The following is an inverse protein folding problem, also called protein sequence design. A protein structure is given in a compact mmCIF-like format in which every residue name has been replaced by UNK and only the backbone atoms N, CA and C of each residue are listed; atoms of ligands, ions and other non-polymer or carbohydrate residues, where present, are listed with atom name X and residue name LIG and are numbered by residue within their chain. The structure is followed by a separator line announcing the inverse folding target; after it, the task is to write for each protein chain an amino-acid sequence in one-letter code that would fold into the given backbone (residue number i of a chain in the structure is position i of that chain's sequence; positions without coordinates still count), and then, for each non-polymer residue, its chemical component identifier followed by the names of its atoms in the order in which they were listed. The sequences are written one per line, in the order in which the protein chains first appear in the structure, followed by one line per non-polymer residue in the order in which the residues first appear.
data_IF_600066524753
#
_entry.id   IF_600066524753
#
_cell.length_a   1.000
_cell.length_b   1.000
_cell.length_c   1.000
_cell.angle_alpha   90.00
_cell.angle_beta   90.00
_cell.angle_gamma   90.00
#
_symmetry.space_group_name_H-M   'P 1'
#
loop_
_entity.id
_entity.type
_entity.pdbx_description
1 polymer ?
#
# COMPACT_ATOMS: atom_id res chain seq x y z
N UNK A 1 -50.86 25.07 -38.41
CA UNK A 1 -49.41 24.72 -37.88
C UNK A 1 -49.89 24.18 -36.80
N UNK A 2 -49.91 22.13 -36.79
CA UNK A 2 -50.47 21.51 -36.08
C UNK A 2 -49.83 21.66 -34.49
N UNK A 3 -49.89 21.83 -33.55
CA UNK A 3 -49.11 21.21 -32.23
C UNK A 3 -48.46 20.50 -31.76
N UNK A 4 -48.64 19.31 -32.70
CA UNK A 4 -48.07 18.42 -32.53
C UNK A 4 -46.79 18.03 -33.72
N UNK A 5 -46.95 18.54 -34.84
CA UNK A 5 -45.88 19.24 -35.63
C UNK A 5 -44.32 19.74 -34.79
N UNK A 6 -44.54 20.59 -34.19
CA UNK A 6 -43.98 20.85 -32.94
C UNK A 6 -42.82 20.43 -31.90
N UNK A 7 -43.78 20.23 -31.38
CA UNK A 7 -43.76 19.18 -30.37
C UNK A 7 -42.77 18.00 -30.79
N UNK A 8 -42.86 17.09 -31.54
CA UNK A 8 -42.10 15.60 -32.01
C UNK A 8 -41.16 15.98 -32.32
N UNK A 9 -40.47 17.38 -33.04
CA UNK A 9 -39.26 17.01 -33.30
C UNK A 9 -38.07 17.89 -31.59
N UNK A 10 -39.36 18.35 -30.82
CA UNK A 10 -38.56 18.61 -29.57
C UNK A 10 -38.21 17.52 -28.77
N UNK A 11 -39.28 16.61 -28.98
CA UNK A 11 -38.98 15.43 -27.57
C UNK A 11 -37.88 14.31 -28.39
N UNK A 12 -37.77 14.70 -29.66
CA UNK A 12 -36.57 13.81 -30.25
C UNK A 12 -35.28 14.56 -30.25
N UNK A 13 -35.18 15.57 -30.24
CA UNK A 13 -34.29 16.35 -29.85
C UNK A 13 -33.49 16.10 -28.17
N UNK A 14 -34.38 16.37 -27.34
CA UNK A 14 -34.59 16.49 -25.70
C UNK A 14 -34.52 14.70 -25.75
N UNK A 15 -34.54 13.79 -26.26
CA UNK A 15 -34.40 12.39 -26.21
C UNK A 15 -32.83 12.38 -26.28
N UNK A 16 -32.36 12.82 -27.63
CA UNK A 16 -31.16 12.35 -27.89
C UNK A 16 -29.94 12.90 -27.44
N UNK A 17 -30.61 14.21 -26.95
CA UNK A 17 -29.85 15.41 -25.72
C UNK A 17 -29.95 14.35 -24.01
N UNK A 18 -30.56 14.16 -24.03
CA UNK A 18 -30.80 13.03 -22.61
C UNK A 18 -29.84 11.50 -22.81
N UNK A 19 -30.12 11.17 -23.87
CA UNK A 19 -29.05 10.00 -24.18
C UNK A 19 -27.85 10.30 -24.27
N UNK A 20 -27.20 11.13 -25.43
CA UNK A 20 -25.83 11.43 -24.89
C UNK A 20 -25.35 11.80 -23.96
N UNK A 21 -26.13 12.49 -22.94
CA UNK A 21 -25.72 12.86 -21.65
C UNK A 21 -25.63 11.84 -20.55
N UNK A 22 -26.49 11.19 -20.45
CA UNK A 22 -26.42 9.78 -20.50
C UNK A 22 -25.47 8.48 -20.36
N UNK A 23 -24.81 8.60 -21.80
CA UNK A 23 -24.17 8.20 -22.42
C UNK A 23 -22.80 8.88 -22.11
N UNK A 24 -22.32 9.91 -22.25
CA UNK A 24 -21.50 10.96 -21.51
C UNK A 24 -21.02 10.40 -19.82
N UNK A 25 -21.91 10.56 -19.34
CA UNK A 25 -21.51 10.29 -17.72
C UNK A 25 -21.23 9.01 -17.60
N UNK A 26 -22.09 7.58 -18.16
CA UNK A 26 -21.30 6.69 -17.87
C UNK A 26 -20.19 5.94 -18.25
N UNK A 27 -19.54 6.69 -19.42
CA UNK A 27 -18.12 6.63 -19.76
C UNK A 27 -17.52 6.87 -18.98
N UNK A 28 -17.95 8.58 -18.71
CA UNK A 28 -16.82 9.33 -17.26
C UNK A 28 -16.96 8.19 -16.00
N UNK A 29 -17.69 7.87 -15.33
CA UNK A 29 -17.92 7.14 -14.47
C UNK A 29 -17.48 5.58 -14.70
N UNK A 30 -17.18 4.89 -16.03
CA UNK A 30 -16.93 3.43 -16.08
C UNK A 30 -14.89 4.28 -16.24
N UNK A 31 -14.51 5.33 -16.48
CA UNK A 31 -13.16 5.65 -16.62
C UNK A 31 -12.27 5.58 -15.04
N UNK A 32 -13.24 6.47 -14.75
CA UNK A 32 -13.61 6.89 -13.11
C UNK A 32 -13.32 5.83 -12.70
N UNK A 33 -13.88 4.74 -12.39
CA UNK A 33 -14.26 3.16 -11.53
C UNK A 33 -12.79 2.54 -12.27
N UNK A 34 -11.82 2.35 -13.64
CA UNK A 34 -11.24 1.91 -14.15
C UNK A 34 -9.84 2.38 -13.88
N UNK A 35 -9.70 3.68 -13.85
CA UNK A 35 -8.43 4.29 -13.15
C UNK A 35 -8.77 4.09 -11.42
N UNK A 36 -9.92 4.30 -10.48
CA UNK A 36 -9.49 3.55 -9.79
C UNK A 36 -9.45 2.53 -8.89
N UNK A 37 -9.59 1.44 -9.85
CA UNK A 37 -9.15 0.11 -9.52
C UNK A 37 -7.92 -0.13 -9.96
N UNK A 38 -7.13 0.57 -10.97
CA UNK A 38 -5.54 0.06 -11.84
C UNK A 38 -5.14 0.69 -10.43
N UNK A 39 -5.53 1.74 -10.04
CA UNK A 39 -4.80 2.55 -9.05
C UNK A 39 -4.52 1.74 -7.46
N UNK A 40 -5.89 0.72 -7.15
CA UNK A 40 -5.64 0.41 -6.30
C UNK A 40 -5.16 -1.20 -6.62
N UNK A 41 -5.05 -1.72 -7.68
CA UNK A 41 -4.72 -3.06 -7.93
C UNK A 41 -2.63 -2.58 -7.97
N UNK A 42 -2.66 -1.24 -8.49
CA UNK A 42 -0.84 -1.19 -8.27
C UNK A 42 -0.59 -0.76 -7.05
N UNK A 43 -1.35 -0.63 -6.10
CA UNK A 43 -0.90 0.00 -4.77
C UNK A 43 -1.04 -1.40 -3.99
N UNK A 44 -1.89 -2.13 -4.12
CA UNK A 44 -1.71 -3.18 -3.60
C UNK A 44 -0.75 -4.30 -3.86
N UNK A 45 -0.42 -4.29 -5.00
CA UNK A 45 0.87 -5.56 -5.52
C UNK A 45 2.12 -4.21 -4.72
N UNK A 46 2.24 -3.45 -5.18
CA UNK A 46 3.20 -2.69 -4.64
C UNK A 46 3.54 -2.92 -2.92
N UNK A 47 2.40 -2.88 -2.30
CA UNK A 47 2.27 -2.57 -1.18
C UNK A 47 2.60 -4.16 -0.42
N UNK A 48 2.42 -5.14 -1.12
CA UNK A 48 2.52 -6.50 -0.62
C UNK A 48 3.76 -7.02 -1.18
N UNK A 49 4.69 -6.60 -2.37
CA UNK A 49 5.61 -7.04 -2.75
C UNK A 49 6.60 -6.02 -1.68
N UNK A 50 6.51 -4.90 -1.22
CA UNK A 50 7.80 -4.51 -1.01
C UNK A 50 7.26 -4.58 0.55
N UNK A 51 6.42 -5.37 1.36
CA UNK A 51 6.12 -5.58 3.18
C UNK A 51 6.82 -7.07 2.93
N UNK A 52 6.60 -8.36 1.45
CA UNK A 52 7.54 -9.42 1.34
C UNK A 52 8.67 -9.25 1.49
N UNK A 53 9.63 -7.93 0.58
CA UNK A 53 11.15 -7.56 0.42
C UNK A 53 11.50 -7.52 1.75
N UNK A 54 10.93 -6.37 3.12
CA UNK A 54 11.26 -6.16 3.93
C UNK A 54 11.19 -7.63 4.98
N UNK A 55 10.63 -8.52 5.01
CA UNK A 55 10.66 -9.87 5.34
C UNK A 55 11.68 -10.51 5.58
N UNK A 56 12.11 -10.58 3.59
CA UNK A 56 12.99 -11.12 3.07
C UNK A 56 14.17 -10.95 3.63
N UNK A 57 14.31 -9.50 3.88
CA UNK A 57 15.71 -8.54 4.56
C UNK A 57 15.52 -8.74 5.59
N UNK A 58 14.91 -8.47 6.56
CA UNK A 58 14.91 -8.99 8.13
C UNK A 58 15.57 -9.89 8.30
N UNK A 59 14.59 -11.21 7.36
CA UNK A 59 14.80 -12.41 7.96
C UNK A 59 16.45 -13.11 7.10
N UNK A 60 16.73 -12.27 6.11
CA UNK A 60 18.10 -12.63 5.86
C UNK A 60 19.61 -11.81 6.51
N UNK A 61 19.60 -10.79 7.10
CA UNK A 61 19.69 -10.34 8.31
C UNK A 61 20.12 -11.52 9.47
N UNK A 62 18.63 -11.66 10.16
CA UNK A 62 18.96 -12.71 11.21
C UNK A 62 19.58 -14.20 11.16
N UNK A 63 19.14 -14.39 9.93
CA UNK A 63 19.97 -15.66 9.20
C UNK A 63 21.35 -15.61 9.20
N UNK A 64 21.38 -14.47 8.39
CA UNK A 64 23.34 -14.10 8.19
C UNK A 64 24.07 -14.19 9.61
N UNK A 65 23.19 -13.26 10.94
CA UNK A 65 23.95 -13.38 12.19
C UNK A 65 24.23 -14.34 12.48
N UNK A 66 22.95 -15.04 12.59
CA UNK A 66 22.83 -16.62 12.79
C UNK A 66 24.58 -17.66 12.56
N UNK A 67 24.44 -17.53 11.15
CA UNK A 67 25.47 -18.58 10.24
C UNK A 67 26.54 -17.97 11.10
N UNK A 68 27.12 -16.75 11.36
CA UNK A 68 28.65 -16.26 11.87
C UNK A 68 28.69 -16.38 12.93
N UNK A 69 27.69 -16.47 14.38
CA UNK A 69 27.48 -16.81 15.48
C UNK A 69 28.19 -18.40 15.63
N UNK A 70 27.73 -19.30 14.59
CA UNK A 70 27.96 -20.69 14.72
C UNK A 70 28.95 -20.71 13.90
N UNK A 71 29.38 -20.07 13.40
CA UNK A 71 31.31 -20.80 12.02
C UNK A 71 32.41 -19.89 12.87
N UNK A 72 32.07 -18.87 13.94
CA UNK A 72 33.30 -18.07 14.83
C UNK A 72 32.90 -19.14 16.33
N UNK A 73 34.04 -19.68 16.31
CA UNK A 73 34.07 -20.34 17.82
C UNK A 73 34.37 -19.10 19.26
N UNK A 74 33.59 -19.38 20.28
CA UNK A 74 34.15 -18.44 21.49
C UNK A 74 33.37 -17.66 21.66
N UNK A 75 33.52 -16.69 22.95
CA UNK A 75 32.91 -15.41 23.57
C UNK A 75 33.23 -13.94 23.05
N UNK A 76 34.00 -14.18 22.01
CA UNK A 76 34.49 -12.83 21.43
C UNK A 76 33.49 -12.10 20.86
N UNK A 77 33.30 -10.94 21.12
CA UNK A 77 32.26 -9.93 21.12
C UNK A 77 32.58 -9.17 19.10
N UNK A 78 31.22 -9.31 18.44
CA UNK A 78 31.12 -9.62 17.38
C UNK A 78 31.65 -7.34 16.76
N UNK A 79 32.77 -6.93 16.47
CA UNK A 79 32.94 -5.30 16.21
C UNK A 79 31.86 -5.16 15.46
N UNK A 80 31.49 -3.69 15.48
CA UNK A 80 30.23 -3.41 14.32
C UNK A 80 30.76 -2.76 13.61
N UNK A 81 31.78 -2.72 13.38
CA UNK A 81 32.55 -2.65 11.48
C UNK A 81 32.29 -3.60 11.15
N UNK A 82 32.66 -4.78 11.38
CA UNK A 82 32.52 -5.92 10.72
C UNK A 82 30.82 -6.48 10.21
N UNK A 83 30.18 -5.99 11.60
CA UNK A 83 28.57 -6.48 11.23
C UNK A 83 27.92 -5.19 10.22
N UNK A 84 28.50 -3.70 10.01
CA UNK A 84 28.09 -3.12 9.30
C UNK A 84 28.48 -3.50 7.59
N UNK A 85 29.86 -4.05 7.72
CA UNK A 85 29.92 -5.00 6.14
C UNK A 85 29.48 -5.97 6.05
N UNK A 86 28.71 -6.79 6.84
CA UNK A 86 27.97 -7.68 6.67
C UNK A 86 26.17 -7.22 6.01
N UNK A 87 25.88 -6.15 6.73
CA UNK A 87 24.55 -5.12 6.37
C UNK A 87 24.78 -4.76 4.76
N UNK A 88 25.84 -4.05 4.80
CA UNK A 88 26.41 -3.61 3.23
C UNK A 88 26.15 -5.09 2.44
N UNK A 89 26.68 -5.83 2.36
CA UNK A 89 26.24 -7.19 1.83
C UNK A 89 24.93 -7.75 1.47
N UNK A 90 23.98 -7.27 2.80
CA UNK A 90 22.62 -7.43 1.96
C UNK A 90 22.17 -6.44 1.16
N UNK A 91 22.55 -5.23 1.70
CA UNK A 91 22.15 -3.98 0.86
C UNK A 91 22.34 -4.24 -0.23
N UNK A 92 23.25 -4.31 -0.68
CA UNK A 92 24.05 -4.57 -2.39
C UNK A 92 23.63 -5.62 -2.77
N UNK A 93 22.94 -6.52 -2.09
CA UNK A 93 22.41 -7.62 -3.16
C UNK A 93 21.15 -7.50 -3.85
N UNK A 94 20.28 -7.98 -4.45
CA UNK A 94 18.66 -8.16 -4.93
C UNK A 94 17.96 -8.38 -3.28
N UNK A 95 18.30 -8.64 -2.50
CA UNK A 95 17.39 -8.65 -1.21
C UNK A 95 17.46 -7.46 -0.65
N UNK A 96 18.36 -6.04 -0.99
CA UNK A 96 18.38 -5.17 -0.74
C UNK A 96 17.05 -4.23 -0.65
N UNK A 97 17.24 -3.07 0.13
CA UNK A 97 15.63 -2.64 0.55
C UNK A 97 15.38 -1.64 -0.76
N UNK A 98 14.23 -1.67 -1.13
CA UNK A 98 13.82 -0.92 -2.47
C UNK A 98 13.12 0.60 -2.10
N UNK A 99 13.96 1.47 -1.22
CA UNK A 99 13.87 2.44 -0.41
C UNK A 99 12.48 3.19 -1.46
N UNK A 100 12.89 3.47 -2.57
CA UNK A 100 11.58 4.36 -4.08
C UNK A 100 10.50 3.84 -3.46
N UNK A 101 10.09 2.13 -3.87
CA UNK A 101 9.51 1.61 -3.29
C UNK A 101 8.83 1.88 -1.90
N UNK A 102 9.01 1.75 -1.06
CA UNK A 102 8.95 2.00 0.36
C UNK A 102 7.99 3.05 0.29
N UNK A 103 8.94 4.40 -0.25
CA UNK A 103 8.33 5.68 0.12
C UNK A 103 7.04 5.71 -1.20
N UNK A 104 7.24 4.80 -2.06
CA UNK A 104 5.74 4.97 -2.61
C UNK A 104 4.77 4.46 -2.15
N UNK A 105 4.72 3.69 -1.53
CA UNK A 105 3.97 3.23 -0.61
C UNK A 105 3.09 3.46 0.96
N UNK A 106 4.12 4.32 1.44
CA UNK A 106 4.28 5.49 2.41
C UNK A 106 3.18 6.11 2.08
N UNK A 107 3.84 7.24 0.88
CA UNK A 107 2.86 8.11 0.54
C UNK A 107 1.30 7.61 -0.19
N UNK A 108 1.43 6.33 -0.82
CA UNK A 108 -0.09 5.40 -1.00
C UNK A 108 -0.88 5.36 -0.08
N UNK A 109 -0.53 4.76 1.23
CA UNK A 109 -1.36 4.31 2.24
C UNK A 109 -1.52 6.16 2.54
N UNK A 110 -0.83 6.72 3.44
CA UNK A 110 -0.79 7.54 4.00
C UNK A 110 -2.13 8.75 3.44
N UNK A 111 -2.20 8.85 1.70
CA UNK A 111 -2.70 10.02 1.46
C UNK A 111 -4.15 9.11 0.97
N UNK A 112 -4.30 8.12 0.69
CA UNK A 112 -5.65 7.05 0.24
C UNK A 112 -6.44 6.31 1.24
N UNK A 113 -5.39 5.68 2.14
CA UNK A 113 -5.88 4.45 2.82
C UNK A 113 -5.67 4.94 4.35
N UNK A 114 -6.13 5.95 5.55
CA UNK A 114 -5.61 6.01 6.95
C UNK A 114 -5.51 4.65 7.51
N UNK A 115 -6.62 3.60 7.39
CA UNK A 115 -6.56 2.59 8.40
C UNK A 115 -5.31 1.49 8.46
N UNK A 116 -4.94 1.21 6.86
CA UNK A 116 -3.82 1.29 6.43
C UNK A 116 -2.33 1.48 6.99
N UNK A 117 -2.27 3.09 6.59
CA UNK A 117 -1.32 3.61 7.22
C UNK A 117 -1.11 3.81 8.36
N UNK A 118 -2.05 4.06 9.20
CA UNK A 118 -1.86 3.31 10.86
C UNK A 118 -1.20 2.62 10.73
N UNK A 119 -1.49 0.99 10.86
CA UNK A 119 -1.35 0.04 10.66
C UNK A 119 0.67 0.12 10.30
N UNK A 120 0.57 0.29 9.25
CA UNK A 120 2.32 0.45 8.38
C UNK A 120 3.05 1.41 9.10
N UNK A 121 2.74 2.43 9.70
CA UNK A 121 3.05 3.54 10.60
C UNK A 121 4.03 3.20 11.67
N UNK A 122 2.98 2.22 12.35
CA UNK A 122 3.57 1.01 13.43
C UNK A 122 4.84 0.43 13.64
N UNK A 123 4.82 -0.19 12.56
CA UNK A 123 5.31 -1.37 12.17
C UNK A 123 6.81 -1.59 11.63
N UNK A 124 6.40 -0.77 10.38
CA UNK A 124 7.47 -0.34 9.31
C UNK A 124 8.98 0.51 9.77
N UNK A 125 8.62 1.53 10.41
CA UNK A 125 9.58 2.43 10.75
C UNK A 125 10.41 1.55 11.80
N UNK A 126 9.46 0.60 13.27
CA UNK A 126 9.75 0.37 14.23
C UNK A 126 11.16 -0.47 13.72
N UNK A 127 11.08 -1.20 12.79
CA UNK A 127 11.79 -2.84 12.32
C UNK A 127 13.02 -1.76 12.23
N UNK A 128 13.09 -0.88 10.65
CA UNK A 128 14.16 0.22 10.23
C UNK A 128 14.74 0.51 10.99
N UNK A 129 14.23 1.30 12.15
CA UNK A 129 14.93 1.82 13.45
C UNK A 129 15.99 0.97 14.30
N UNK A 130 14.85 -0.50 14.69
CA UNK A 130 15.78 -1.26 15.24
C UNK A 130 17.07 -2.01 15.01
N UNK A 131 17.01 -2.00 13.38
CA UNK A 131 17.70 -2.40 12.46
C UNK A 131 19.08 -1.13 12.46
N UNK A 132 19.06 0.16 12.30
CA UNK A 132 19.65 1.10 12.17
C UNK A 132 20.06 1.09 13.77
N UNK A 133 19.65 1.07 14.75
CA UNK A 133 19.90 1.08 16.08
C UNK A 133 21.04 -0.48 16.54
N UNK A 134 20.75 -1.22 16.00
CA UNK A 134 22.02 -2.39 16.32
C UNK A 134 23.17 -2.42 15.39
N UNK A 135 22.96 -1.94 14.56
CA UNK A 135 24.24 -1.54 13.35
C UNK A 135 24.58 -0.17 13.81
N UNK A 136 24.52 0.45 14.51
CA UNK A 136 24.56 2.08 14.79
C UNK A 136 24.73 2.67 13.52
N UNK A 137 23.72 3.01 12.69
CA UNK A 137 23.51 3.26 11.42
C UNK A 137 23.69 4.75 11.46
N UNK A 138 24.11 6.01 10.91
CA UNK A 138 23.93 7.10 11.54
C UNK A 138 22.77 7.98 10.08
N UNK A 139 21.72 8.16 10.19
CA UNK A 139 20.81 8.99 9.54
C UNK A 139 21.51 10.71 9.40
N UNK A 140 21.19 10.82 8.09
CA UNK A 140 21.65 12.32 7.70
C UNK A 140 20.31 13.36 9.02
N UNK A 141 21.46 14.25 9.75
CA UNK A 141 21.01 14.64 11.12
C UNK A 141 21.47 14.07 12.22
N UNK A 142 22.00 13.09 12.59
CA UNK A 142 22.39 12.09 13.54
C UNK A 142 23.66 12.97 14.17
N UNK A 143 23.91 12.74 15.58
CA UNK A 143 25.78 12.83 16.19
C UNK A 143 26.55 11.61 15.60
N UNK A 144 27.43 11.93 14.83
CA UNK A 144 28.22 11.01 14.41
C UNK A 144 28.65 10.17 15.08
N UNK A 145 28.26 8.94 15.28
CA UNK A 145 28.64 7.94 15.93
C UNK A 145 30.24 7.53 16.12
N UNK A 146 31.65 7.32 17.33
CA UNK A 146 32.29 7.30 17.00
C UNK A 146 32.40 5.47 17.16
N UNK A 147 32.49 5.02 15.89
CA UNK A 147 32.37 3.08 15.67
C UNK A 147 33.24 2.34 16.13
N UNK A 148 34.70 3.21 16.40
CA UNK A 148 35.82 2.31 16.28
C UNK A 148 36.32 1.05 17.26
N UNK A 149 35.31 1.20 18.44
CA UNK A 149 35.85 0.59 19.23
C UNK A 149 34.25 -0.08 20.20
N UNK A 150 33.18 0.20 19.38
CA UNK A 150 31.87 -0.40 19.44
C UNK A 150 31.68 -2.36 19.09
N UNK A 151 31.07 -2.95 19.82
CA UNK A 151 31.16 -4.53 19.64
C UNK A 151 29.54 -4.53 19.93
N UNK A 152 29.35 -5.80 19.05
CA UNK A 152 27.87 -6.85 19.83
C UNK A 152 28.32 -8.00 20.60
N UNK A 153 27.71 -7.76 21.63
CA UNK A 153 27.71 -9.16 22.48
C UNK A 153 26.98 -10.65 21.70
N UNK A 154 27.36 -12.10 21.66
CA UNK A 154 26.54 -12.82 21.01
C UNK A 154 25.07 -13.14 21.42
N UNK A 155 24.83 -12.13 23.07
CA UNK A 155 23.74 -12.57 23.72
C UNK A 155 23.09 -11.18 23.21
N UNK A 156 23.63 -10.06 22.74
CA UNK A 156 23.06 -9.14 22.12
C UNK A 156 22.03 -9.64 20.78
N UNK A 157 23.33 -9.96 19.70
CA UNK A 157 23.50 -10.98 17.96
C UNK A 157 21.76 -11.84 18.58
N UNK A 158 22.17 -12.71 19.26
CA UNK A 158 20.75 -13.33 19.54
C UNK A 158 19.60 -12.88 19.97
N UNK A 159 19.35 -11.91 20.85
CA UNK A 159 18.53 -11.12 21.56
C UNK A 159 17.64 -10.61 20.46
N UNK A 160 18.78 -9.61 19.23
CA UNK A 160 18.18 -9.18 18.40
C UNK A 160 17.63 -10.03 16.98
N UNK A 161 18.12 -11.09 16.87
CA UNK A 161 17.40 -11.97 15.70
C UNK A 161 16.76 -12.34 16.40
N UNK A 162 16.31 -13.11 17.24
CA UNK A 162 15.09 -13.40 17.98
C UNK A 162 13.93 -12.20 18.02
N UNK A 163 13.95 -10.82 18.14
CA UNK A 163 13.42 -9.89 17.97
C UNK A 163 12.71 -9.65 16.22
N UNK A 164 13.81 -9.99 15.47
CA UNK A 164 13.53 -9.66 14.16
C UNK A 164 12.64 -10.66 13.52
N UNK A 165 12.55 -11.97 13.72
CA UNK A 165 11.72 -12.84 13.77
C UNK A 165 10.45 -12.80 14.13
N UNK A 166 9.98 -12.07 15.33
CA UNK A 166 9.19 -11.72 16.20
C UNK A 166 8.22 -10.85 15.20
N UNK A 167 8.88 -9.66 14.84
CA UNK A 167 8.67 -8.48 14.33
C UNK A 167 8.42 -8.57 12.23
N UNK A 168 8.96 -9.89 11.98
CA UNK A 168 8.61 -10.23 10.65
C UNK A 168 7.56 -11.19 10.46
N UNK A 169 6.82 -11.58 11.92
CA UNK A 169 5.94 -12.17 11.80
C UNK A 169 4.62 -11.08 11.94
N UNK A 170 4.66 -10.33 12.85
CA UNK A 170 3.82 -9.41 12.69
C UNK A 170 3.78 -9.01 11.27
N UNK A 171 4.75 -8.45 9.93
CA UNK A 171 4.74 -7.51 9.57
C UNK A 171 4.09 -8.43 8.31
N UNK A 172 3.99 -10.14 8.47
CA UNK A 172 3.27 -10.91 7.50
C UNK A 172 1.80 -10.76 7.99
N UNK A 173 1.35 -10.94 9.14
CA UNK A 173 0.05 -10.77 9.53
C UNK A 173 -0.45 -9.39 8.91
N UNK A 174 0.21 -7.88 9.18
CA UNK A 174 0.22 -6.71 8.80
C UNK A 174 -0.52 -6.76 7.10
N UNK A 175 0.83 -7.13 6.88
CA UNK A 175 0.42 -7.82 5.01
C UNK A 175 -0.74 -8.10 4.55
N UNK A 176 -1.15 -9.21 4.98
CA UNK A 176 -2.52 -10.13 4.70
C UNK A 176 -3.26 -9.45 4.58
N UNK A 177 -3.77 -8.56 6.31
CA UNK A 177 -4.68 -7.70 6.28
C UNK A 177 -4.47 -6.29 5.32
N UNK A 178 -3.60 -5.67 5.11
CA UNK A 178 -3.33 -4.76 3.94
C UNK A 178 -3.82 -5.33 2.55
N UNK A 179 -3.64 -6.14 2.40
CA UNK A 179 -4.09 -7.01 0.66
C UNK A 179 -5.44 -7.12 0.51
N UNK A 180 -5.36 -8.15 1.75
CA UNK A 180 -7.18 -8.63 2.18
C UNK A 180 -8.05 -6.80 2.04
N UNK A 181 -8.10 -6.08 2.86
CA UNK A 181 -8.71 -4.36 2.67
C UNK A 181 -8.80 -4.38 1.32
N UNK A 182 -7.48 -4.21 0.83
CA UNK A 182 -7.50 -3.85 -0.71
C UNK A 182 -8.01 -4.32 -1.45
N UNK A 183 -8.44 -5.79 -1.49
CA UNK A 183 -8.88 -6.59 -2.50
C UNK A 183 -10.44 -6.69 -1.95
N UNK A 184 -10.88 -6.52 -0.56
CA UNK A 184 -12.48 -6.01 -0.46
C UNK A 184 -12.46 -5.02 -1.28
N UNK A 185 -11.87 -3.91 -1.26
CA UNK A 185 -12.27 -2.40 -1.42
C UNK A 185 -12.23 -3.04 -3.57
N UNK A 186 -11.69 -3.00 -4.44
CA UNK A 186 -11.58 -3.59 -5.45
C UNK A 186 -12.77 -4.72 -6.12
N UNK A 187 -12.97 -5.92 -4.89
CA UNK A 187 -14.82 -5.64 -5.03
C UNK A 187 -15.63 -5.40 -4.84
N UNK A 188 -15.62 -4.50 -4.16
CA UNK A 188 -16.90 -3.73 -3.84
C UNK A 188 -16.91 -2.11 -5.25
N UNK A 189 -15.58 -2.03 -5.79
CA UNK A 189 -15.52 -1.18 -6.72
C UNK A 189 -16.13 -1.68 -8.15
N UNK A 190 -15.91 -3.15 -8.39
CA UNK A 190 -15.82 -4.06 -9.33
C UNK A 190 -17.52 -4.44 -9.54
N UNK A 191 -18.17 -4.40 -8.23
CA UNK A 191 -19.71 -5.17 -7.97
C UNK A 191 -20.60 -4.45 -8.96
N UNK A 192 -21.15 -4.77 -9.93
CA UNK A 192 -22.52 -3.87 -10.32
C UNK A 192 -23.18 -3.00 -9.70
N UNK A 193 -23.35 -2.08 -9.42
CA UNK A 193 -23.98 -0.69 -8.81
C UNK A 193 -25.36 -1.50 -8.63
N UNK A 194 -26.25 -1.29 -7.74
CA UNK A 194 -27.46 -1.66 -7.89
C UNK A 194 -28.00 -1.00 -9.15
N UNK A 195 -28.49 -1.64 -9.97
CA UNK A 195 -29.39 -0.68 -11.17
C UNK A 195 -30.01 -0.76 -10.68
N UNK A 196 -30.61 1.24 -9.93
CA UNK A 196 -31.32 1.81 -9.88
C UNK A 196 -32.60 2.44 -10.57
N UNK A 197 -32.44 2.05 -12.04
CA UNK A 197 -32.95 2.02 -12.74
C UNK A 197 -34.27 2.53 -13.04
N UNK A 198 -34.94 1.73 -11.88
CA UNK A 198 -36.34 2.15 -10.72
C UNK A 198 -36.55 3.41 -10.26
N UNK A 199 -35.59 3.64 -9.39
CA UNK A 199 -35.55 4.78 -8.96
C UNK A 199 -35.19 6.33 -9.91
N UNK A 200 -34.45 5.92 -11.11
CA UNK A 200 -34.18 6.92 -12.10
C UNK A 200 -35.63 7.02 -13.19
N UNK A 201 -36.05 6.05 -13.31
CA UNK A 201 -37.70 5.87 -14.24
C UNK A 201 -38.93 6.60 -12.71
N UNK A 202 -38.84 5.86 -11.87
CA UNK A 202 -39.50 6.36 -10.84
C UNK A 202 -39.41 7.99 -10.74
N UNK A 203 -38.32 9.15 -10.16
CA UNK A 203 -38.13 10.12 -10.64
C UNK A 203 -38.01 11.08 -12.12
N UNK A 204 -38.06 10.46 -13.06
CA UNK A 204 -38.06 11.00 -14.40
C UNK A 204 -40.08 11.08 -14.47
N UNK A 205 -40.75 9.54 -14.11
CA UNK A 205 -42.44 9.37 -14.14
C UNK A 205 -42.96 10.77 -12.86
N UNK A 206 -42.29 10.98 -11.92
CA UNK A 206 -42.64 11.76 -11.12
C UNK A 206 -42.91 13.39 -11.68
N UNK A 207 -41.61 13.52 -12.51
CA UNK A 207 -41.44 14.82 -12.89
C UNK A 207 -42.18 14.81 -14.29
N UNK A 208 -42.33 13.68 -14.98
CA UNK A 208 -42.75 14.29 -16.40
C UNK A 208 -44.92 14.46 -15.68
N UNK A 209 -45.03 13.69 -14.65
CA UNK A 209 -46.32 13.90 -14.17
C UNK A 209 -46.70 15.04 -13.27
N UNK A 210 -45.75 15.61 -12.95
CA UNK A 210 -45.76 17.60 -12.36
C UNK A 210 -45.83 18.22 -13.80
N UNK A 211 -45.53 17.99 -14.93
CA UNK A 211 -44.93 18.61 -16.13
C UNK A 211 -46.47 19.23 -16.71
N UNK A 212 -47.14 18.00 -16.62
CA UNK A 212 -48.60 17.72 -17.18
C UNK A 212 -49.91 17.91 -16.51
N UNK A 213 -49.98 18.36 -15.12
CA UNK A 213 -50.53 18.71 -13.64
C UNK A 213 -50.67 20.45 -13.97
N UNK A 214 -49.95 21.20 -14.82
CA UNK A 214 -49.60 22.38 -14.71
C UNK A 214 -50.49 22.75 -16.37
#
# INVERSE_FOLDING_TARGET
MDFKDVITPLATLAAVWLAANFTLRNELRKKELEIKAAHLEKLSENCDSTLIHLINYAGGIASMLDAHMHFTPGNEPFRVHFLNDLLTQIDDSPRGLDLEKMHWCRHGLEFHRENEWKRWSEVVPSLNDRIYDFFMVTTPGDENLVMLDKSRTRAEIAEFTADLRVRIKDIDVQRKEIVSAMANDFRLLTQSAPNNIYDLVFKCRKRLLDFFKR
#
